data_IF_851706145014
#
_entry.id   IF_851706145014
#
_cell.length_a   1.000
_cell.length_b   1.000
_cell.length_c   1.000
_cell.angle_alpha   90.00
_cell.angle_beta   90.00
_cell.angle_gamma   90.00
#
_symmetry.space_group_name_H-M   'P 1'
#
loop_
_entity.id
_entity.type
_entity.pdbx_description
1 polymer ?
#
# COMPACT_ATOMS: atom_id res chain seq x y z
N UNK A 1 -21.35 17.45 16.20
CA UNK A 1 -20.10 16.04 16.00
C UNK A 1 -20.54 15.32 14.24
N UNK A 2 -19.43 15.72 13.60
CA UNK A 2 -19.92 15.15 12.60
C UNK A 2 -19.30 13.82 12.37
N UNK A 3 -20.25 12.83 11.65
CA UNK A 3 -20.33 11.50 11.88
C UNK A 3 -18.83 10.89 11.34
N UNK A 4 -18.81 9.70 11.98
CA UNK A 4 -17.56 8.75 11.48
C UNK A 4 -17.99 7.67 11.53
N UNK A 5 -18.40 7.93 9.65
CA UNK A 5 -18.08 6.97 8.60
C UNK A 5 -16.90 6.51 8.10
N UNK A 6 -16.63 5.06 9.26
CA UNK A 6 -15.81 4.16 9.09
C UNK A 6 -15.84 3.82 7.50
N UNK A 7 -15.39 4.51 6.71
CA UNK A 7 -15.36 4.03 5.20
C UNK A 7 -14.18 2.82 5.52
N UNK A 8 -14.58 1.23 5.60
CA UNK A 8 -13.77 0.47 5.14
C UNK A 8 -13.04 0.68 4.13
N UNK A 9 -11.62 1.65 4.27
CA UNK A 9 -10.89 1.68 3.37
C UNK A 9 -9.98 0.01 2.93
N UNK A 10 -10.39 -0.58 2.00
CA UNK A 10 -9.10 -1.47 1.40
C UNK A 10 -8.02 -0.86 1.90
N UNK A 11 -7.56 -1.72 2.26
CA UNK A 11 -5.83 -0.91 3.01
C UNK A 11 -4.71 -0.94 1.79
N UNK A 12 -5.11 -0.52 0.52
CA UNK A 12 -4.63 -0.35 -0.63
C UNK A 12 -4.88 0.58 -1.03
N UNK A 13 -3.39 1.34 -1.45
CA UNK A 13 -3.27 2.73 -2.32
C UNK A 13 -4.02 2.41 -3.94
N UNK A 14 -4.64 3.30 -4.07
CA UNK A 14 -5.76 3.55 -4.96
C UNK A 14 -4.40 3.20 -6.65
N UNK A 15 -3.20 4.49 -6.54
CA UNK A 15 -2.40 3.74 -7.43
C UNK A 15 -1.73 2.91 -7.41
N UNK A 16 -2.02 1.74 -6.70
CA UNK A 16 -1.18 0.48 -6.43
C UNK A 16 -2.35 -1.08 -7.66
N UNK A 17 -3.62 -0.12 -7.39
CA UNK A 17 -4.22 -1.75 -8.14
C UNK A 17 -4.08 -2.30 -9.41
N UNK A 18 -3.57 -0.80 -10.79
CA UNK A 18 -3.18 -1.05 -11.64
C UNK A 18 -1.65 -2.08 -11.52
N UNK A 19 -0.96 -1.95 -11.52
CA UNK A 19 0.35 -3.09 -10.92
C UNK A 19 -0.14 -4.00 -10.19
N UNK A 20 -0.82 -4.61 -9.44
CA UNK A 20 -1.65 -5.69 -8.63
C UNK A 20 -1.90 -6.28 -9.46
N UNK A 21 -3.13 -5.39 -10.30
CA UNK A 21 -4.34 -6.14 -11.20
C UNK A 21 -2.68 -7.13 -12.54
N UNK A 22 -1.85 -6.23 -12.61
CA UNK A 22 -0.97 -6.73 -13.70
C UNK A 22 -0.07 -8.00 -13.08
N UNK A 23 0.27 -7.53 -12.44
CA UNK A 23 0.76 -8.82 -11.53
C UNK A 23 0.25 -10.11 -11.17
N UNK A 24 -1.03 -9.96 -10.58
CA UNK A 24 -1.85 -10.87 -10.94
C UNK A 24 -2.42 -12.38 -11.87
N UNK A 25 -2.76 -11.03 -13.44
CA UNK A 25 -2.91 -11.25 -14.29
C UNK A 25 -1.30 -12.32 -14.78
N UNK A 26 -0.60 -11.67 -14.38
CA UNK A 26 0.25 -12.88 -15.22
C UNK A 26 0.82 -14.40 -14.25
N UNK A 27 0.53 -13.80 -13.02
CA UNK A 27 0.57 -14.74 -11.86
C UNK A 27 -0.64 -16.01 -12.18
N UNK A 28 -1.50 -15.36 -12.79
CA UNK A 28 -2.97 -16.42 -13.12
C UNK A 28 -2.86 -16.95 -14.34
N UNK A 29 -2.26 -16.75 -15.16
CA UNK A 29 -1.90 -17.29 -16.60
C UNK A 29 -0.72 -17.70 -16.53
N UNK A 30 0.68 -17.84 -15.93
CA UNK A 30 1.49 -18.98 -15.77
C UNK A 30 0.66 -20.27 -14.71
N UNK A 31 0.07 -19.74 -13.47
CA UNK A 31 -0.56 -21.22 -13.08
C UNK A 31 -1.49 -21.62 -14.09
N UNK A 32 -2.77 -21.32 -14.60
CA UNK A 32 -3.37 -22.09 -15.79
C UNK A 32 -1.99 -22.47 -16.79
N UNK A 33 -0.86 -22.48 -17.13
CA UNK A 33 -0.05 -23.10 -18.10
C UNK A 33 0.94 -23.72 -17.71
N UNK A 34 0.24 -24.05 -16.35
CA UNK A 34 1.53 -25.23 -15.01
C UNK A 34 2.64 -24.67 -14.98
N UNK A 35 3.03 -23.75 -15.01
CA UNK A 35 4.68 -23.10 -15.14
C UNK A 35 5.07 -23.47 -13.73
N UNK A 36 4.56 -23.96 -12.99
CA UNK A 36 5.24 -23.64 -11.32
C UNK A 36 6.12 -22.95 -10.91
N UNK A 37 7.59 -23.03 -11.82
CA UNK A 37 8.80 -21.86 -11.41
C UNK A 37 8.25 -20.55 -11.76
N UNK A 38 7.77 -20.52 -13.15
CA UNK A 38 6.82 -19.08 -12.97
C UNK A 38 5.96 -18.26 -12.04
N UNK A 39 5.06 -19.11 -11.77
CA UNK A 39 3.87 -19.08 -11.03
C UNK A 39 4.67 -18.55 -10.01
N UNK A 40 5.47 -19.37 -8.80
CA UNK A 40 6.28 -18.92 -7.77
C UNK A 40 6.88 -17.45 -7.89
N UNK A 41 7.58 -17.35 -8.83
CA UNK A 41 8.60 -16.23 -9.26
C UNK A 41 7.10 -15.37 -8.95
N UNK A 42 6.09 -15.08 -10.08
CA UNK A 42 5.26 -14.08 -9.75
C UNK A 42 4.46 -13.72 -8.79
N UNK A 43 4.09 -14.99 -8.35
CA UNK A 43 3.27 -14.83 -6.82
C UNK A 43 4.15 -14.14 -5.84
N UNK A 44 5.26 -14.09 -5.68
CA UNK A 44 6.50 -13.51 -4.74
C UNK A 44 6.49 -11.97 -5.16
N UNK A 45 6.70 -11.79 -6.45
CA UNK A 45 6.49 -10.52 -6.83
C UNK A 45 5.11 -10.07 -6.90
N UNK A 46 3.94 -10.49 -6.71
CA UNK A 46 2.73 -10.21 -6.86
C UNK A 46 2.52 -9.74 -5.05
N UNK A 47 2.86 -10.51 -3.89
CA UNK A 47 2.66 -10.14 -2.82
C UNK A 47 4.13 -8.97 -1.91
N UNK A 48 4.67 -8.79 -3.06
CA UNK A 48 5.71 -7.37 -3.16
C UNK A 48 5.20 -6.56 -3.54
N UNK A 49 4.38 -6.24 -4.86
CA UNK A 49 3.78 -5.29 -5.03
C UNK A 49 2.84 -4.88 -4.32
N UNK A 50 1.58 -6.34 -3.53
CA UNK A 50 0.87 -6.14 -2.49
C UNK A 50 1.12 -4.93 -1.30
N UNK A 51 2.69 -5.29 -0.78
CA UNK A 51 3.33 -5.56 0.37
C UNK A 51 3.63 -3.46 -0.06
N UNK A 52 4.23 -3.11 -1.36
CA UNK A 52 4.52 -2.23 -1.46
C UNK A 52 3.41 -0.88 -1.00
N UNK A 53 2.50 -0.95 -2.12
CA UNK A 53 1.08 -0.14 -1.86
C UNK A 53 -0.04 -0.79 -0.59
N UNK A 54 0.56 -0.91 0.36
CA UNK A 54 -0.33 -1.37 1.19
C UNK A 54 -0.49 0.04 2.37
N UNK A 55 -1.78 0.92 2.54
CA UNK A 55 -1.79 2.07 3.35
C UNK A 55 -2.46 1.92 4.36
N UNK A 56 -1.80 1.05 5.49
CA UNK A 56 -2.27 1.66 6.81
C UNK A 56 -3.44 3.21 7.09
N UNK A 57 -4.28 2.48 7.85
CA UNK A 57 -4.66 3.92 9.06
C UNK A 57 -3.58 4.19 9.53
N UNK A 58 -3.76 5.94 9.32
CA UNK A 58 -2.86 7.11 10.17
C UNK A 58 -3.59 7.47 10.76
N UNK A 59 -3.34 7.43 12.05
CA UNK A 59 -3.78 8.59 13.19
C UNK A 59 -3.31 10.02 12.80
N UNK A 60 -3.98 11.29 12.93
CA UNK A 60 -3.82 12.12 12.81
C UNK A 60 -3.97 13.15 14.04
N UNK A 61 -3.07 13.77 14.33
CA UNK A 61 -3.44 14.62 16.03
C UNK A 61 -4.16 15.28 15.54
N UNK A 62 -5.29 16.10 16.57
CA UNK A 62 -6.14 17.53 16.37
C UNK A 62 -5.85 18.58 17.78
N UNK A 63 -5.88 19.38 16.86
CA UNK A 63 -5.42 20.78 17.51
C UNK A 63 -5.44 22.20 15.94
N UNK A 64 -5.08 23.36 17.22
CA UNK A 64 -4.90 24.42 16.16
C UNK A 64 -3.65 24.61 16.44
N UNK A 65 -3.39 25.56 14.97
CA UNK A 65 -1.70 25.40 15.09
C UNK A 65 -0.83 24.75 14.79
N UNK A 66 -1.45 23.10 14.37
CA UNK A 66 -0.70 22.27 14.43
C UNK A 66 0.38 22.47 12.86
N UNK A 67 1.64 21.37 12.58
CA UNK A 67 2.33 21.55 11.96
C UNK A 67 2.59 19.90 12.03
N UNK A 68 2.12 19.47 10.90
CA UNK A 68 2.18 17.87 11.19
C UNK A 68 3.29 17.13 9.70
N UNK A 69 3.81 16.48 10.40
CA UNK A 69 4.97 15.82 9.48
C UNK A 69 4.27 14.70 8.42
N UNK A 70 3.87 14.89 6.51
CA UNK A 70 3.66 13.93 5.83
C UNK A 70 3.94 12.87 5.61
N UNK A 71 5.30 12.45 6.10
CA UNK A 71 5.78 10.99 6.00
C UNK A 71 6.56 10.90 7.33
N UNK A 72 6.95 9.31 8.25
CA UNK A 72 7.47 9.13 8.52
C UNK A 72 8.87 9.11 8.26
N UNK A 73 9.87 9.66 9.03
CA UNK A 73 11.13 9.63 8.64
C UNK A 73 12.09 9.77 10.39
N UNK A 74 13.41 10.50 9.52
CA UNK A 74 14.33 10.95 11.22
C UNK A 74 14.41 11.85 11.17
N UNK A 75 14.41 12.81 11.97
CA UNK A 75 14.89 14.50 12.39
C UNK A 75 16.39 14.31 12.09
N UNK A 76 16.86 14.96 11.20
CA UNK A 76 18.40 14.83 11.48
C UNK A 76 19.11 15.93 12.34
N UNK A 77 18.52 17.35 11.79
CA UNK A 77 19.11 18.02 12.39
C UNK A 77 17.96 19.49 12.42
N UNK A 78 17.76 20.14 13.70
CA UNK A 78 17.02 21.73 12.76
C UNK A 78 18.15 22.62 13.52
N UNK A 79 18.03 23.66 13.00
CA UNK A 79 18.59 25.27 12.60
C UNK A 79 17.68 26.06 12.98
N UNK A 80 18.23 26.91 13.63
CA UNK A 80 17.59 28.16 14.04
C UNK A 80 16.98 29.03 13.07
#
# INVERSE_FOLDING_TARGET
MPSLINRSKVPIAKEGIPYISLAAFFTFIFAILHWVSLTLVFLVLTTLVVNFFRDPERIIPSGTNLVVSPADGKVITIEK
#
